data_IF_661740783805
#
_entry.id   IF_661740783805
#
_cell.length_a   1.000
_cell.length_b   1.000
_cell.length_c   1.000
_cell.angle_alpha   90.00
_cell.angle_beta   90.00
_cell.angle_gamma   90.00
#
_symmetry.space_group_name_H-M   'P 1'
#
loop_
_entity.id
_entity.type
_entity.pdbx_description
1 polymer ?
#
# COMPACT_ATOMS: atom_id res chain seq x y z
N UNK A 1 -17.54 -22.46 30.76
CA UNK A 1 -16.88 -21.83 30.18
C UNK A 1 -16.38 -20.85 30.77
N UNK A 2 -14.97 -20.93 30.91
CA UNK A 2 -14.03 -19.66 30.54
C UNK A 2 -14.07 -18.83 30.41
N UNK A 3 -14.34 -17.63 30.62
CA UNK A 3 -13.95 -16.46 30.11
C UNK A 3 -12.38 -16.41 30.12
N UNK A 4 -12.59 -15.93 28.48
CA UNK A 4 -11.15 -15.47 28.26
C UNK A 4 -10.96 -14.35 28.79
N UNK A 5 -9.70 -14.28 29.66
CA UNK A 5 -9.33 -13.06 30.25
C UNK A 5 -9.13 -11.77 29.56
N UNK A 6 -10.09 -10.72 28.98
CA UNK A 6 -9.90 -9.99 27.83
C UNK A 6 -8.57 -9.01 27.94
N UNK A 7 -7.38 -9.30 27.35
CA UNK A 7 -6.11 -8.90 27.40
C UNK A 7 -6.72 -7.49 27.02
N UNK A 8 -5.90 -6.39 27.99
CA UNK A 8 -5.85 -5.14 27.27
C UNK A 8 -5.54 -5.03 26.13
N UNK A 9 -5.81 -3.93 24.96
CA UNK A 9 -5.42 -3.37 24.29
C UNK A 9 -3.61 -3.08 24.09
N UNK A 10 -3.16 -2.89 25.20
CA UNK A 10 -2.05 -2.74 25.79
C UNK A 10 -1.07 -4.11 25.51
N UNK A 11 -2.13 -4.56 25.97
CA UNK A 11 -1.24 -6.48 25.99
C UNK A 11 -0.99 -6.80 24.39
N UNK A 12 -2.35 -6.64 24.04
CA UNK A 12 -2.20 -7.06 22.57
C UNK A 12 -1.56 -6.74 21.44
N UNK A 13 -1.48 -5.35 21.30
CA UNK A 13 -0.46 -4.64 21.10
C UNK A 13 1.07 -4.74 21.52
N UNK A 14 1.36 -5.27 22.65
CA UNK A 14 3.07 -5.71 23.07
C UNK A 14 3.14 -7.09 22.34
N UNK A 15 2.20 -8.04 22.32
CA UNK A 15 2.38 -9.63 21.89
C UNK A 15 2.48 -9.39 20.59
N UNK A 16 1.76 -8.26 19.58
CA UNK A 16 2.21 -8.07 18.05
C UNK A 16 3.51 -7.33 17.91
N UNK A 17 3.89 -6.55 18.58
CA UNK A 17 5.55 -6.19 18.48
C UNK A 17 6.69 -7.36 18.88
N UNK A 18 6.00 -7.63 19.93
CA UNK A 18 7.16 -8.97 20.31
C UNK A 18 7.09 -10.06 19.24
N UNK A 19 6.05 -10.24 18.05
CA UNK A 19 6.04 -10.72 17.02
C UNK A 19 6.87 -10.69 15.89
N UNK A 20 6.30 -9.14 15.55
CA UNK A 20 7.12 -8.53 14.01
C UNK A 20 8.21 -7.75 14.56
N UNK A 21 9.19 -7.60 15.47
CA UNK A 21 10.15 -7.15 15.75
C UNK A 21 11.49 -7.76 16.37
N UNK A 22 12.67 -7.47 16.24
CA UNK A 22 13.67 -7.96 16.97
C UNK A 22 13.35 -7.27 18.48
N UNK A 23 14.48 -7.95 19.38
CA UNK A 23 14.65 -7.67 20.56
C UNK A 23 15.46 -6.01 20.92
N UNK A 24 16.82 -6.48 20.08
CA UNK A 24 18.11 -5.40 20.24
C UNK A 24 17.80 -4.17 19.37
N UNK A 25 16.82 -4.46 18.30
CA UNK A 25 16.12 -3.34 17.47
C UNK A 25 15.05 -2.75 16.96
N UNK A 26 14.17 -3.38 18.41
CA UNK A 26 12.47 -3.37 18.42
C UNK A 26 12.19 -1.62 18.15
N UNK A 27 12.54 -0.36 18.75
CA UNK A 27 12.07 0.51 18.59
C UNK A 27 12.82 0.96 17.24
N UNK A 28 13.71 1.04 16.85
CA UNK A 28 14.02 1.39 15.40
C UNK A 28 13.72 0.69 13.99
N UNK A 29 13.24 -0.65 14.24
CA UNK A 29 12.76 -1.20 13.48
C UNK A 29 10.95 -0.91 13.33
N UNK A 30 10.24 -0.65 14.15
CA UNK A 30 8.86 0.19 14.48
C UNK A 30 9.30 1.64 13.81
N UNK A 31 10.60 2.41 14.07
CA UNK A 31 10.29 3.88 13.09
C UNK A 31 10.68 3.60 11.63
N UNK A 32 11.58 2.57 11.68
CA UNK A 32 11.51 2.57 10.00
C UNK A 32 10.55 2.16 9.22
N UNK A 33 9.13 1.04 9.52
CA UNK A 33 7.98 0.62 9.66
C UNK A 33 6.53 1.42 9.35
N UNK A 34 6.66 2.09 10.86
CA UNK A 34 5.23 2.72 11.10
C UNK A 34 6.22 4.60 11.45
N UNK A 35 5.65 5.09 10.90
CA UNK A 35 5.67 6.59 11.09
C UNK A 35 5.76 7.24 12.51
N UNK A 36 5.72 6.19 13.16
CA UNK A 36 5.91 6.56 14.75
C UNK A 36 7.16 6.51 15.33
N UNK A 37 7.73 7.38 15.79
CA UNK A 37 9.18 7.86 16.36
C UNK A 37 9.43 6.50 17.27
N UNK A 38 10.25 6.19 17.47
CA UNK A 38 11.21 5.43 18.13
C UNK A 38 11.22 5.64 19.53
N UNK A 39 10.99 6.60 19.94
CA UNK A 39 10.72 7.19 21.09
C UNK A 39 9.68 7.08 21.81
N UNK A 40 8.57 7.46 21.07
CA UNK A 40 7.12 7.22 21.43
C UNK A 40 6.44 5.44 21.64
N UNK A 41 7.50 5.06 20.80
CA UNK A 41 7.15 3.17 20.94
C UNK A 41 7.93 2.99 22.61
N UNK A 42 9.11 3.07 22.75
CA UNK A 42 10.11 2.92 23.77
C UNK A 42 9.08 3.55 25.15
N UNK A 43 8.45 4.95 25.01
CA UNK A 43 7.63 5.20 26.02
C UNK A 43 6.52 4.49 26.21
N UNK A 44 5.70 4.10 25.17
CA UNK A 44 4.34 3.22 25.75
C UNK A 44 4.75 1.56 26.21
N UNK A 45 6.01 1.31 25.34
CA UNK A 45 6.80 -0.14 26.30
C UNK A 45 7.04 -0.17 27.51
N UNK A 46 7.78 1.05 28.03
CA UNK A 46 8.12 0.63 29.10
C UNK A 46 7.27 1.09 30.65
N UNK A 47 6.15 1.67 30.12
CA UNK A 47 5.22 2.36 31.00
C UNK A 47 3.87 1.49 30.83
N UNK A 48 4.17 1.33 32.51
CA UNK A 48 2.76 0.69 33.06
C UNK A 48 1.67 1.14 32.91
N UNK A 49 0.92 0.72 32.41
CA UNK A 49 -1.00 1.08 31.94
C UNK A 49 -0.95 2.20 31.00
N UNK A 50 -0.03 2.43 29.90
CA UNK A 50 -0.27 3.08 28.71
C UNK A 50 -0.75 2.51 27.68
N UNK A 51 -1.64 3.45 27.16
CA UNK A 51 -2.36 3.10 26.30
C UNK A 51 -1.73 3.41 24.77
N UNK A 52 -2.07 2.82 23.86
CA UNK A 52 -1.48 2.94 22.58
C UNK A 52 -2.13 3.98 21.98
N UNK A 53 -1.91 4.82 21.41
CA UNK A 53 -2.25 6.41 20.68
C UNK A 53 -2.65 5.73 19.58
N UNK A 54 -3.87 6.53 18.57
CA UNK A 54 -4.56 6.70 17.52
C UNK A 54 -3.70 6.20 16.78
N UNK A 55 -2.26 7.06 16.57
CA UNK A 55 -1.58 6.54 15.39
C UNK A 55 -0.68 5.25 15.77
N UNK A 56 -0.72 4.80 16.33
CA UNK A 56 0.33 3.91 16.71
C UNK A 56 -0.48 2.42 16.56
N UNK A 57 -1.87 2.65 16.44
CA UNK A 57 -2.84 1.56 16.29
C UNK A 57 -3.20 1.83 14.76
N UNK A 58 -3.25 2.68 14.03
CA UNK A 58 -3.26 3.08 12.70
C UNK A 58 -2.09 2.30 11.73
N UNK A 59 -0.99 2.74 12.53
CA UNK A 59 0.36 2.29 11.77
C UNK A 59 0.64 1.51 11.95
N UNK A 60 -0.01 -0.30 13.04
CA UNK A 60 0.32 -1.18 13.14
C UNK A 60 -0.93 -1.58 12.59
N UNK A 61 -2.12 -1.47 12.41
CA UNK A 61 -3.07 -1.85 11.37
C UNK A 61 -2.33 -1.55 9.85
N UNK A 62 -1.65 -0.89 9.66
CA UNK A 62 -1.79 -0.24 8.00
C UNK A 62 0.20 -1.59 7.78
N UNK A 63 0.48 -1.95 8.47
CA UNK A 63 1.73 -2.13 8.87
C UNK A 63 1.74 -3.73 8.32
N UNK A 64 0.79 -4.33 9.79
CA UNK A 64 0.32 -5.26 9.69
C UNK A 64 -0.72 -5.68 9.88
N UNK A 65 -2.05 -5.79 8.66
CA UNK A 65 -3.44 -5.81 8.40
C UNK A 65 -3.72 -7.16 8.80
N UNK A 66 -3.41 -7.95 9.04
CA UNK A 66 -3.72 -9.21 9.75
C UNK A 66 -4.08 -9.49 11.05
N UNK A 67 -3.56 -8.60 11.31
CA UNK A 67 -3.28 -8.15 13.14
C UNK A 67 -4.57 -7.83 13.59
N UNK A 68 -5.28 -6.46 12.76
CA UNK A 68 -5.53 -5.41 12.94
C UNK A 68 -6.86 -5.63 13.69
N UNK A 69 -7.68 -6.66 13.08
CA UNK A 69 -8.95 -7.11 13.78
C UNK A 69 -8.80 -7.74 15.54
N UNK A 70 -8.08 -8.29 15.54
CA UNK A 70 -7.57 -8.81 16.80
C UNK A 70 -7.15 -7.76 17.96
N UNK A 71 -6.07 -7.11 17.47
CA UNK A 71 -5.33 -5.77 18.13
C UNK A 71 -6.96 -5.23 18.66
N UNK A 72 -7.82 -4.62 17.67
CA UNK A 72 -8.90 -4.05 17.84
C UNK A 72 -10.04 -4.16 19.09
N UNK A 73 -10.23 -5.51 18.30
CA UNK A 73 -11.34 -6.29 18.83
C UNK A 73 -11.24 -6.99 20.30
N UNK A 74 -10.25 -7.58 19.76
CA UNK A 74 -9.83 -8.69 21.13
C UNK A 74 -9.93 -9.79 20.90
N UNK A 75 -10.87 -10.24 19.72
CA UNK A 75 -11.39 -11.65 19.05
C UNK A 75 -10.45 -11.57 17.58
N UNK A 76 -9.85 -12.81 17.48
CA UNK A 76 -9.62 -13.18 16.24
C UNK A 76 -10.81 -13.32 15.16
N UNK A 77 -10.47 -13.26 13.99
CA UNK A 77 -11.11 -14.33 12.63
C UNK A 77 -10.49 -14.68 11.67
N UNK A 78 -9.70 -15.55 12.29
CA UNK A 78 -8.59 -16.63 11.58
C UNK A 78 -9.40 -16.94 10.02
N UNK A 79 -10.23 -17.57 10.03
CA UNK A 79 -11.42 -17.76 8.76
C UNK A 79 -11.61 -16.84 7.85
N UNK A 80 -11.33 -15.33 8.13
CA UNK A 80 -10.89 -14.69 7.20
C UNK A 80 -9.82 -13.98 7.11
N UNK A 81 -8.81 -15.00 7.71
CA UNK A 81 -7.48 -14.49 7.64
C UNK A 81 -6.46 -13.54 8.62
N UNK A 82 -7.45 -12.72 9.25
CA UNK A 82 -7.29 -12.04 10.50
C UNK A 82 -7.04 -12.37 11.97
N UNK A 83 -5.80 -12.94 12.14
CA UNK A 83 -5.05 -13.56 13.26
C UNK A 83 -4.80 -13.31 14.46
N UNK A 84 -4.40 -13.74 15.65
CA UNK A 84 -3.41 -13.18 16.24
C UNK A 84 -2.14 -13.78 16.00
N UNK A 85 -0.99 -12.51 16.84
CA UNK A 85 0.34 -12.75 16.49
C UNK A 85 0.68 -14.36 17.20
N UNK A 86 1.43 -14.66 16.57
CA UNK A 86 2.40 -16.00 17.08
C UNK A 86 2.78 -16.07 18.56
N UNK A 87 2.83 -14.75 19.39
CA UNK A 87 3.42 -14.49 20.67
C UNK A 87 2.00 -14.74 21.71
N UNK A 88 0.99 -14.65 21.16
CA UNK A 88 0.00 -14.78 21.84
C UNK A 88 -0.75 -16.02 22.14
N UNK A 89 0.44 -16.69 23.14
CA UNK A 89 0.34 -18.52 23.34
C UNK A 89 -0.73 -19.00 24.10
N UNK A 90 -1.78 -17.98 24.29
CA UNK A 90 -2.91 -18.37 25.23
C UNK A 90 -4.16 -18.93 23.88
N UNK A 91 -3.93 -18.41 22.98
CA UNK A 91 -4.86 -19.02 21.68
C UNK A 91 -4.99 -20.06 20.74
N UNK A 92 -5.51 -20.63 20.35
CA UNK A 92 -5.21 -22.62 19.70
C UNK A 92 -4.14 -22.23 18.78
N UNK A 93 -3.20 -22.93 18.07
CA UNK A 93 -2.52 -22.80 16.98
C UNK A 93 -3.11 -22.39 15.94
N UNK A 94 -4.21 -22.77 15.18
CA UNK A 94 -4.94 -22.62 14.24
C UNK A 94 -5.43 -20.73 14.41
N UNK A 95 -5.94 -20.10 15.50
CA UNK A 95 -5.77 -18.71 15.24
C UNK A 95 -4.30 -18.04 15.13
N UNK A 96 -3.27 -18.21 15.33
CA UNK A 96 -2.52 -17.78 14.83
C UNK A 96 -1.36 -18.12 13.70
N UNK A 97 -2.37 -18.93 13.20
CA UNK A 97 -1.52 -19.63 11.48
C UNK A 97 -1.87 -18.36 10.50
N UNK A 98 -1.17 -18.03 10.41
CA UNK A 98 -1.38 -16.89 9.30
C UNK A 98 -1.15 -17.66 7.94
N UNK A 99 -2.18 -16.41 6.94
CA UNK A 99 -3.09 -17.00 5.73
C UNK A 99 -1.55 -16.04 5.03
N UNK A 100 -0.61 -16.91 4.26
CA UNK A 100 0.50 -15.77 3.33
C UNK A 100 -0.50 -15.16 2.22
N UNK A 101 -1.81 -15.85 1.45
CA UNK A 101 -2.06 -15.61 0.85
C UNK A 101 -3.48 -14.21 1.22
N UNK A 102 -3.73 -14.33 2.33
CA UNK A 102 -4.73 -13.46 2.98
C UNK A 102 -3.71 -12.39 3.47
N UNK A 103 -2.24 -12.09 3.74
CA UNK A 103 -1.77 -11.05 4.11
C UNK A 103 -1.25 -10.55 3.05
N UNK A 104 -0.57 -10.69 2.31
CA UNK A 104 -0.54 -10.50 0.56
C UNK A 104 -1.64 -9.62 -0.07
N UNK A 105 -2.62 -10.64 0.13
CA UNK A 105 -3.85 -9.12 -0.53
C UNK A 105 -4.06 -8.33 0.60
N UNK A 106 -4.36 -8.19 1.63
CA UNK A 106 -4.64 -7.11 2.67
C UNK A 106 -3.64 -6.45 2.49
N UNK A 107 -2.20 -6.33 2.31
CA UNK A 107 -1.19 -5.73 2.55
C UNK A 107 -1.25 -4.97 1.01
N UNK A 108 -1.24 -5.50 -0.19
CA UNK A 108 -2.15 -4.86 -1.56
C UNK A 108 -3.17 -3.92 -1.38
N UNK A 109 -4.42 -4.37 -0.66
CA UNK A 109 -5.18 -3.28 -0.61
C UNK A 109 -5.01 -2.17 0.01
N UNK A 110 -4.19 -2.34 1.37
CA UNK A 110 -4.20 -1.22 2.28
C UNK A 110 -3.60 -0.49 1.41
N UNK A 111 -1.97 -0.97 0.79
CA UNK A 111 -1.02 0.04 -0.15
C UNK A 111 -1.32 0.71 -1.19
N UNK A 112 -3.32 -0.18 -1.75
CA UNK A 112 -3.74 0.27 -3.11
C UNK A 112 -4.46 1.60 -2.63
N UNK A 113 -5.50 1.72 -1.26
CA UNK A 113 -6.29 2.69 -1.11
C UNK A 113 -5.89 3.64 -0.01
N UNK A 114 -4.96 3.37 0.54
CA UNK A 114 -4.48 4.05 1.93
C UNK A 114 -3.26 4.99 1.08
N UNK A 115 -3.49 5.34 0.36
CA UNK A 115 -2.23 6.02 -0.87
C UNK A 115 -1.65 6.91 0.49
N UNK A 116 -0.14 7.08 0.69
CA UNK A 116 0.11 7.29 1.37
C UNK A 116 0.47 9.01 0.95
N UNK A 117 -0.20 10.37 1.52
CA UNK A 117 0.25 11.66 0.85
C UNK A 117 1.76 11.56 1.10
N UNK A 118 2.51 11.83 0.07
CA UNK A 118 3.78 12.29 0.31
C UNK A 118 4.14 13.02 1.17
N UNK A 119 5.46 12.88 1.61
CA UNK A 119 5.79 14.42 2.62
C UNK A 119 6.30 15.60 2.19
N UNK A 120 6.57 15.68 0.63
CA UNK A 120 6.90 16.84 0.07
C UNK A 120 5.51 17.76 -0.45
N UNK A 121 5.79 18.46 -0.09
CA UNK A 121 4.71 19.58 -0.37
C UNK A 121 4.16 19.56 -2.29
N UNK A 122 2.78 19.79 -1.67
CA UNK A 122 2.11 19.28 -3.38
C UNK A 122 2.48 19.57 -3.88
N UNK A 123 2.63 21.07 -4.48
CA UNK A 123 3.70 21.13 -6.18
C UNK A 123 4.71 20.24 -6.57
N UNK A 124 5.72 20.51 -5.52
CA UNK A 124 6.54 19.49 -5.51
C UNK A 124 6.60 18.01 -6.03
N UNK A 125 6.03 17.07 -4.98
CA UNK A 125 5.53 16.07 -5.59
C UNK A 125 4.91 15.79 -6.98
N UNK A 126 3.57 16.79 -7.15
CA UNK A 126 2.88 17.15 -8.57
C UNK A 126 4.04 17.07 -9.95
N UNK A 127 5.41 18.00 -9.20
CA UNK A 127 5.77 18.48 -10.71
C UNK A 127 6.86 16.80 -10.81
N UNK A 128 7.28 16.44 -9.99
CA UNK A 128 8.15 15.04 -10.31
C UNK A 128 7.56 14.27 -10.95
N UNK A 129 6.03 13.72 -10.09
CA UNK A 129 5.47 12.79 -10.71
C UNK A 129 5.17 13.34 -12.27
N UNK A 130 4.92 14.49 -12.51
CA UNK A 130 4.94 14.70 -13.69
C UNK A 130 5.67 14.05 -14.64
N UNK A 131 6.71 14.92 -14.15
CA UNK A 131 8.10 14.47 -14.95
C UNK A 131 8.25 13.12 -15.07
N UNK A 132 8.24 12.22 -14.21
CA UNK A 132 8.82 10.55 -14.19
C UNK A 132 7.57 9.90 -15.34
N UNK A 133 6.77 10.44 -15.55
CA UNK A 133 5.44 9.97 -15.93
C UNK A 133 6.04 10.58 -17.50
N UNK A 134 6.11 11.78 -17.40
CA UNK A 134 6.39 12.21 -19.24
C UNK A 134 7.69 11.35 -19.32
N UNK A 135 8.65 11.07 -19.11
CA UNK A 135 9.57 10.31 -19.17
C UNK A 135 9.34 8.99 -19.60
N UNK A 136 8.73 8.18 -18.95
CA UNK A 136 8.18 6.87 -19.06
C UNK A 136 7.34 7.19 -20.70
N UNK A 137 6.46 8.07 -20.47
CA UNK A 137 6.01 7.70 -22.08
C UNK A 137 6.50 7.99 -23.17
N UNK A 138 7.45 8.83 -22.77
CA UNK A 138 8.44 9.47 -24.06
C UNK A 138 9.10 7.67 -24.33
N UNK A 139 9.98 7.15 -23.51
CA UNK A 139 10.31 5.69 -23.80
C UNK A 139 9.46 4.49 -24.42
N UNK A 140 8.00 4.66 -23.80
CA UNK A 140 7.10 3.61 -24.53
C UNK A 140 7.10 3.91 -26.30
N UNK A 141 6.67 5.44 -26.48
CA UNK A 141 6.71 5.46 -27.86
C UNK A 141 7.93 5.85 -28.65
N UNK A 142 9.21 4.88 -28.01
CA UNK A 142 10.16 5.21 -28.99
C UNK A 142 11.01 6.39 -28.75
N UNK A 143 11.25 6.88 -27.54
CA UNK A 143 11.89 8.20 -28.08
C UNK A 143 11.63 9.35 -28.70
N UNK A 144 12.49 10.74 -28.28
CA UNK A 144 11.55 12.18 -29.22
C UNK A 144 11.86 12.23 -30.23
N UNK A 145 12.83 11.36 -30.71
CA UNK A 145 12.29 11.42 -32.27
C UNK A 145 11.26 10.77 -33.54
N UNK A 146 10.59 9.31 -32.55
CA UNK A 146 9.75 8.65 -32.70
C UNK A 146 8.08 9.48 -32.36
N UNK A 147 8.56 10.33 -31.43
CA UNK A 147 7.38 11.39 -31.13
C UNK A 147 7.11 12.88 -32.15
N UNK A 148 8.60 12.77 -32.73
CA UNK A 148 8.23 13.93 -33.33
C UNK A 148 8.06 13.46 -34.84
N UNK A 149 8.35 11.93 -35.39
CA UNK A 149 7.90 11.40 -36.63
C UNK A 149 6.06 11.78 -36.65
N UNK A 150 5.52 10.79 -35.40
CA UNK A 150 4.16 11.19 -34.93
C UNK A 150 3.72 11.75 -35.02
N UNK A 151 4.26 12.93 -34.20
CA UNK A 151 3.25 14.29 -34.33
C UNK A 151 3.16 15.21 -35.88
N UNK A 152 4.27 15.06 -36.47
CA UNK A 152 4.01 15.01 -37.79
C UNK A 152 2.97 15.00 -38.81
N UNK A 153 2.85 13.26 -38.95
CA UNK A 153 1.95 12.80 -39.26
C UNK A 153 0.72 12.98 -39.07
N UNK A 154 0.45 13.18 -37.62
CA UNK A 154 -0.80 13.67 -36.89
C UNK A 154 -0.99 14.96 -37.39
N UNK A 155 -0.41 15.67 -37.60
CA UNK A 155 -0.66 17.29 -37.79
C UNK A 155 -1.02 17.02 -39.52
N UNK A 156 0.11 16.07 -40.41
CA UNK A 156 -0.63 15.86 -42.14
C UNK A 156 -1.89 15.44 -41.96
N UNK A 157 -2.31 14.46 -41.01
CA UNK A 157 -3.91 14.22 -40.95
C UNK A 157 -5.12 14.97 -40.32
N UNK A 158 -4.51 16.23 -40.04
CA UNK A 158 -5.32 17.61 -39.43
C UNK A 158 -5.98 17.10 -38.05
N UNK A 159 -5.33 16.38 -37.24
CA UNK A 159 -5.75 15.21 -36.06
C UNK A 159 -5.53 16.59 -35.46
N UNK A 160 -4.53 16.83 -35.52
CA UNK A 160 -3.71 18.12 -34.18
C UNK A 160 -3.54 19.54 -34.92
N UNK A 161 -3.53 20.64 -34.43
CA UNK A 161 -3.64 21.85 -34.95
C UNK A 161 -1.94 21.77 -35.14
N UNK A 162 -1.33 22.33 -35.76
CA UNK A 162 0.18 22.83 -35.76
C UNK A 162 0.50 23.64 -35.10
N UNK A 163 0.89 23.85 -33.70
CA UNK A 163 1.68 24.52 -33.14
C UNK A 163 1.70 25.84 -33.82
N UNK A 164 1.64 27.09 -33.63
CA UNK A 164 1.34 28.28 -34.73
C UNK A 164 3.22 28.43 -34.12
N UNK A 165 4.00 28.95 -34.92
CA UNK A 165 5.27 29.28 -34.94
C UNK A 165 5.24 30.12 -34.34
N UNK A 166 5.64 29.86 -32.75
CA UNK A 166 5.99 31.36 -31.62
C UNK A 166 7.14 31.94 -32.30
N UNK A 167 6.82 33.10 -33.01
CA UNK A 167 7.61 33.94 -33.62
C UNK A 167 9.23 34.28 -32.35
N UNK A 168 10.56 34.11 -32.92
CA UNK A 168 11.24 33.88 -32.48
C UNK A 168 11.97 34.76 -31.49
N UNK A 169 10.95 36.51 -31.53
CA UNK A 169 11.72 37.41 -30.74
C UNK A 169 10.97 37.60 -29.63
N UNK A 170 11.34 37.07 -28.64
CA UNK A 170 10.90 37.60 -26.84
C UNK A 170 9.96 36.59 -26.61
N UNK A 171 11.13 35.33 -26.27
CA UNK A 171 10.93 34.61 -25.16
C UNK A 171 11.29 34.62 -23.90
N UNK A 172 10.49 34.71 -22.58
CA UNK A 172 10.98 34.84 -21.45
C UNK A 172 11.13 33.62 -21.36
N UNK A 173 12.23 33.27 -20.19
CA UNK A 173 12.21 31.60 -19.73
C UNK A 173 11.02 31.49 -19.08
N UNK A 174 10.18 32.04 -18.42
CA UNK A 174 8.85 31.90 -17.77
C UNK A 174 8.05 31.02 -18.81
N UNK A 175 8.00 31.10 -20.44
CA UNK A 175 7.14 31.28 -21.57
C UNK A 175 7.64 29.93 -21.95
N UNK A 176 8.92 29.65 -21.52
CA UNK A 176 9.74 27.98 -22.18
C UNK A 176 9.24 27.26 -20.84
N UNK A 177 8.66 27.92 -19.66
CA UNK A 177 8.41 26.92 -18.79
C UNK A 177 7.07 26.64 -18.28
N UNK A 178 6.27 27.71 -19.10
CA UNK A 178 4.97 27.18 -19.18
C UNK A 178 4.23 26.34 -20.17
N UNK A 179 4.13 25.17 -19.17
CA UNK A 179 3.52 23.60 -19.48
C UNK A 179 3.36 23.47 -21.00
N UNK A 180 4.38 22.71 -21.83
CA UNK A 180 4.15 22.31 -23.40
C UNK A 180 3.50 20.72 -23.00
N UNK A 181 2.33 20.94 -22.61
CA UNK A 181 1.90 19.63 -22.44
C UNK A 181 1.24 19.37 -23.73
N UNK A 182 2.15 18.05 -24.36
CA UNK A 182 2.09 17.39 -25.59
C UNK A 182 1.21 16.86 -25.70
N UNK A 183 -0.25 16.79 -26.55
CA UNK A 183 -1.13 15.84 -26.42
C UNK A 183 -0.81 14.59 -26.87
N UNK A 184 -0.05 14.32 -27.98
CA UNK A 184 0.55 12.65 -27.60
C UNK A 184 1.32 12.75 -26.53
N UNK A 185 1.47 13.02 -25.80
CA UNK A 185 2.44 12.33 -24.53
C UNK A 185 1.53 12.47 -23.50
N UNK A 186 0.52 13.17 -23.64
CA UNK A 186 -0.29 13.25 -22.58
C UNK A 186 -1.60 12.04 -22.55
N UNK A 187 -1.43 11.63 -24.02
CA UNK A 187 -2.57 10.64 -24.51
C UNK A 187 -1.88 9.30 -23.86
N UNK A 188 -0.61 9.68 -24.60
CA UNK A 188 0.03 8.32 -23.68
C UNK A 188 0.29 8.42 -22.34
N UNK A 189 0.11 9.20 -21.46
CA UNK A 189 0.44 9.17 -20.37
C UNK A 189 -1.09 8.51 -19.50
N UNK A 190 -2.11 9.39 -20.09
CA UNK A 190 -3.71 8.29 -20.20
C UNK A 190 -3.49 7.29 -20.25
N UNK A 191 -3.28 6.62 -21.18
CA UNK A 191 -3.45 4.84 -21.75
C UNK A 191 -2.53 4.17 -20.61
N UNK A 192 -1.22 4.53 -20.36
CA UNK A 192 -0.57 4.30 -19.24
C UNK A 192 -1.27 3.99 -18.44
N UNK A 193 -2.01 5.22 -17.35
CA UNK A 193 -2.35 5.40 -16.35
C UNK A 193 -3.58 4.24 -16.16
N UNK A 194 -4.47 3.94 -17.32
CA UNK A 194 -5.80 3.35 -17.64
C UNK A 194 -4.99 1.78 -17.48
N UNK A 195 -3.77 1.52 -18.26
CA UNK A 195 -3.22 0.01 -18.42
C UNK A 195 -2.69 -0.58 -16.83
N UNK A 196 -1.98 0.30 -15.79
CA UNK A 196 -1.34 0.40 -14.58
C UNK A 196 -3.00 0.16 -13.81
N UNK A 197 -3.32 1.01 -14.30
CA UNK A 197 -4.97 0.56 -13.23
C UNK A 197 -5.55 -0.67 -13.09
N UNK A 198 -5.49 -0.99 -14.65
CA UNK A 198 -6.01 -1.93 -14.94
C UNK A 198 -5.32 -3.57 -14.47
N UNK A 199 -3.72 -3.57 -14.42
CA UNK A 199 -2.76 -4.39 -13.80
C UNK A 199 -3.06 -4.49 -12.28
N UNK A 200 -3.09 -3.09 -11.82
CA UNK A 200 -3.29 -3.04 -10.11
C UNK A 200 -4.67 -3.81 -9.83
N UNK A 201 -5.61 -4.02 -10.73
CA UNK A 201 -6.77 -4.14 -10.58
C UNK A 201 -7.17 -5.91 -10.98
N UNK A 202 -6.28 -6.19 -11.89
CA UNK A 202 -6.07 -7.66 -11.92
C UNK A 202 -5.12 -7.91 -10.98
N UNK A 203 -4.27 -8.12 -11.04
CA UNK A 203 -3.64 -8.09 -9.61
C UNK A 203 -4.15 -8.55 -8.00
N UNK A 204 -4.65 -7.60 -7.93
CA UNK A 204 -5.82 -7.84 -6.70
C UNK A 204 -6.74 -8.75 -6.53
N UNK A 205 -7.84 -8.57 -7.94
CA UNK A 205 -8.49 -10.18 -8.16
C UNK A 205 -7.94 -11.03 -7.65
N UNK A 206 -6.46 -11.12 -8.42
CA UNK A 206 -5.77 -12.67 -8.23
C UNK A 206 -5.43 -12.94 -7.24
N UNK A 207 -5.23 -11.97 -6.08
CA UNK A 207 -4.55 -12.15 -4.69
C UNK A 207 -5.89 -12.42 -4.01
N UNK A 208 -7.26 -12.02 -3.99
CA UNK A 208 -8.36 -11.93 -3.36
C UNK A 208 -8.57 -13.59 -4.17
N UNK A 209 -8.55 -14.08 -4.97
CA UNK A 209 -9.14 -15.47 -5.43
C UNK A 209 -8.44 -16.56 -4.61
N UNK A 210 -6.45 -15.85 -4.42
CA UNK A 210 -5.79 -16.54 -3.87
C UNK A 210 -6.36 -17.38 -2.37
N UNK A 211 -6.64 -15.97 -1.62
CA UNK A 211 -6.85 -15.99 -0.16
C UNK A 211 -8.59 -16.97 -0.35
N UNK A 212 -9.22 -16.61 -1.10
CA UNK A 212 -9.98 -16.67 -0.33
C UNK A 212 -10.38 -18.64 -0.86
N UNK A 213 -9.78 -18.98 -2.08
CA UNK A 213 -9.07 -20.27 -2.38
C UNK A 213 -8.57 -21.07 -0.38
N UNK A 214 -7.77 -20.35 -0.42
CA UNK A 214 -6.87 -20.96 1.09
C UNK A 214 -7.73 -21.13 2.20
N UNK A 215 -8.40 -19.61 2.44
CA UNK A 215 -9.57 -19.69 3.58
C UNK A 215 -10.47 -20.67 3.66
N UNK A 216 -10.79 -21.43 2.42
CA UNK A 216 -11.82 -22.37 2.26
C UNK A 216 -11.25 -23.59 1.85
N UNK A 217 -10.03 -24.00 2.10
CA UNK A 217 -9.50 -25.58 2.50
C UNK A 217 -9.52 -24.90 3.63
N UNK A 218 -9.07 -24.19 4.84
CA UNK A 218 -8.55 -23.74 5.89
C UNK A 218 -10.26 -24.70 7.07
N UNK A 219 -10.84 -24.13 6.78
CA UNK A 219 -12.68 -24.29 7.09
C UNK A 219 -12.70 -25.84 6.68
N UNK A 220 -12.77 -26.11 5.66
CA UNK A 220 -12.58 -27.84 5.56
C UNK A 220 -11.71 -28.88 5.94
N UNK A 221 -10.30 -28.02 6.73
CA UNK A 221 -9.85 -28.94 7.52
C UNK A 221 -10.48 -29.11 9.05
N UNK A 222 -10.56 -27.86 9.03
CA UNK A 222 -11.06 -27.87 10.59
C UNK A 222 -12.29 -28.69 11.11
N UNK A 223 -13.71 -28.43 10.36
CA UNK A 223 -14.62 -29.65 10.10
C UNK A 223 -14.26 -30.81 9.84
N UNK A 224 -13.59 -31.63 9.12
CA UNK A 224 -13.19 -32.58 9.42
C UNK A 224 -11.71 -33.23 10.40
N UNK A 225 -11.30 -32.12 11.39
CA UNK A 225 -10.84 -32.41 12.48
C UNK A 225 -11.82 -32.38 13.69
N UNK A 226 -12.83 -31.43 13.08
CA UNK A 226 -14.02 -31.75 14.49
C UNK A 226 -15.42 -33.04 14.07
N UNK A 227 -15.44 -33.72 13.10
CA UNK A 227 -15.81 -35.15 12.95
C UNK A 227 -15.34 -36.02 13.48
N UNK A 228 -14.09 -36.18 13.75
CA UNK A 228 -13.09 -36.92 14.14
C UNK A 228 -12.71 -37.63 15.86
N UNK A 229 -13.29 -36.35 16.13
CA UNK A 229 -13.11 -36.21 17.77
C UNK A 229 -14.23 -36.56 18.33
#
# INVERSE_FOLDING_TARGET
>A
MSTPNPQSIRDRVLLVIRAVTTDNRRFKELEERTRVPAATWRSFWNRDGALPSGAMLEELGREWPQFAFWILTGIDDWESGHVAPATALHLEPSHRTESAPATAYFAARVKRDNKRPSALPSGVSESFDKLTKQSKAIEKLGGHAAITELRDELVSRGVIEQPAAVKLSALRLSDLLKDTSDPVIDRAIEVLERELSKQQSTALAALKDARDADLLSRRRTQEDSDKKN
#
